data_IF_578043610424
#
_entry.id   IF_578043610424
#
_cell.length_a   1.000
_cell.length_b   1.000
_cell.length_c   1.000
_cell.angle_alpha   90.00
_cell.angle_beta   90.00
_cell.angle_gamma   90.00
#
_symmetry.space_group_name_H-M   'P 1'
#
loop_
_entity.id
_entity.type
_entity.pdbx_description
1 polymer ?
#
# COMPACT_ATOMS: atom_id res chain seq x y z
N UNK A 1 31.23 -3.36 8.12
CA UNK A 1 29.96 -3.03 7.95
C UNK A 1 28.97 -3.49 6.69
N UNK A 2 28.45 -4.43 6.23
CA UNK A 2 27.89 -5.18 5.26
C UNK A 2 26.77 -4.60 5.60
N UNK A 3 26.42 -3.30 4.68
CA UNK A 3 24.75 -2.82 4.62
C UNK A 3 24.23 -4.37 4.05
N UNK A 4 22.98 -5.12 4.39
CA UNK A 4 21.95 -6.28 4.20
C UNK A 4 21.02 -4.84 3.94
N UNK A 5 21.21 -4.98 2.10
CA UNK A 5 19.98 -4.32 1.88
C UNK A 5 19.03 -5.44 1.36
N UNK A 6 17.95 -5.62 3.20
CA UNK A 6 16.51 -6.49 2.91
C UNK A 6 15.84 -5.27 2.33
N UNK A 7 15.60 -6.45 0.84
CA UNK A 7 14.27 -6.13 0.20
C UNK A 7 12.67 -6.54 0.97
N UNK A 8 12.42 -4.76 0.54
CA UNK A 8 10.84 -5.01 1.48
C UNK A 8 9.67 -5.18 0.39
N UNK A 9 9.43 -5.77 0.34
CA UNK A 9 7.82 -5.49 -0.79
C UNK A 9 6.79 -5.46 0.36
N UNK A 10 5.76 -4.12 -0.75
CA UNK A 10 4.49 -4.14 -0.69
C UNK A 10 3.61 -4.20 -1.52
N UNK A 11 2.15 -4.57 -1.07
CA UNK A 11 0.84 -4.28 -1.66
C UNK A 11 -0.54 -4.21 -1.05
N UNK A 12 -1.12 -4.79 -2.08
CA UNK A 12 -2.18 -4.53 -1.21
C UNK A 12 -3.71 -4.87 -2.67
N UNK A 13 -4.84 -4.68 -1.87
CA UNK A 13 -6.07 -5.21 -2.55
C UNK A 13 -7.27 -4.31 -2.59
N UNK A 14 -7.45 -3.68 -3.93
CA UNK A 14 -9.01 -2.86 -3.77
C UNK A 14 -9.94 -4.02 -3.97
N UNK A 15 -10.76 -3.59 -3.45
CA UNK A 15 -12.29 -4.65 -3.31
C UNK A 15 -13.36 -3.88 -3.59
N UNK A 16 -14.77 -4.37 -4.45
CA UNK A 16 -15.76 -3.40 -4.26
C UNK A 16 -16.28 -3.63 -2.95
N UNK A 17 -17.65 -3.12 -2.96
CA UNK A 17 -18.67 -3.19 -1.76
C UNK A 17 -18.99 -4.59 -1.31
N UNK A 18 -18.26 -5.63 -2.30
CA UNK A 18 -19.32 -7.01 -1.59
C UNK A 18 -18.32 -7.34 -1.39
N UNK A 19 -17.24 -7.30 -1.58
CA UNK A 19 -16.18 -7.79 -1.38
C UNK A 19 -15.13 -8.73 -2.77
N UNK A 20 -15.49 -8.36 -3.89
CA UNK A 20 -15.16 -8.58 -5.17
C UNK A 20 -13.75 -8.06 -5.64
N UNK A 21 -12.87 -8.53 -5.73
CA UNK A 21 -11.46 -7.99 -6.24
C UNK A 21 -11.65 -7.26 -7.76
N UNK A 22 -10.93 -6.01 -7.61
CA UNK A 22 -11.05 -5.01 -8.94
C UNK A 22 -9.40 -5.02 -9.15
N UNK A 23 -8.63 -5.11 -8.44
CA UNK A 23 -6.98 -4.76 -8.31
C UNK A 23 -6.55 -5.23 -7.43
N UNK A 24 -5.13 -5.80 -8.03
CA UNK A 24 -4.09 -6.08 -6.67
C UNK A 24 -3.27 -5.03 -7.37
N UNK A 25 -2.44 -5.01 -6.60
CA UNK A 25 -0.47 -4.14 -6.92
C UNK A 25 0.31 -4.72 -5.83
N UNK A 26 1.69 -4.81 -6.07
CA UNK A 26 2.55 -5.24 -5.58
C UNK A 26 3.58 -3.86 -6.11
N UNK A 27 4.23 -3.80 -5.33
CA UNK A 27 6.11 -3.27 -5.62
C UNK A 27 7.02 -3.55 -4.73
N UNK A 28 8.04 -3.75 -5.09
CA UNK A 28 9.72 -3.90 -4.24
C UNK A 28 9.87 -2.45 -3.92
N UNK A 29 10.45 -2.39 -2.70
CA UNK A 29 11.04 -1.17 -2.22
C UNK A 29 11.98 -1.50 -1.94
N UNK A 30 13.28 -1.13 -2.08
CA UNK A 30 14.76 -0.99 -1.77
C UNK A 30 14.57 0.08 -0.82
N UNK A 31 14.45 -0.23 0.83
CA UNK A 31 14.86 -0.08 2.26
C UNK A 31 14.26 0.88 2.43
N UNK A 32 13.56 0.45 3.63
CA UNK A 32 12.65 1.95 5.16
C UNK A 32 11.42 2.78 4.41
N UNK A 33 10.78 2.05 3.81
CA UNK A 33 9.24 2.69 4.21
C UNK A 33 7.97 2.09 3.50
N UNK A 34 7.81 1.24 4.16
CA UNK A 34 6.39 0.36 4.55
C UNK A 34 4.83 1.74 4.63
N UNK A 35 5.42 2.27 4.59
CA UNK A 35 4.35 3.65 4.54
C UNK A 35 4.51 4.42 2.98
N UNK A 36 5.47 4.54 2.53
CA UNK A 36 5.50 4.82 0.76
C UNK A 36 4.55 3.69 0.31
N UNK A 37 4.35 2.29 0.58
CA UNK A 37 3.64 1.46 -0.45
C UNK A 37 2.39 1.43 -0.20
N UNK A 38 2.04 1.72 1.11
CA UNK A 38 0.74 2.55 1.59
C UNK A 38 0.43 4.21 0.18
N UNK A 39 0.54 4.55 0.55
CA UNK A 39 1.17 5.86 0.11
C UNK A 39 0.43 5.66 -1.70
N UNK A 40 1.40 5.01 -1.94
CA UNK A 40 2.12 4.42 -3.59
C UNK A 40 0.48 4.41 -4.12
N UNK A 41 -0.23 3.16 -3.14
CA UNK A 41 -1.48 2.18 -3.25
C UNK A 41 -2.16 3.41 -3.53
N UNK A 42 -2.59 4.67 -2.43
CA UNK A 42 -3.58 5.54 -2.32
C UNK A 42 -3.55 6.89 -3.59
N UNK A 43 -1.80 6.80 -3.91
CA UNK A 43 -1.64 7.89 -5.29
C UNK A 43 -2.64 6.73 -6.70
N UNK A 44 -2.02 5.28 -6.82
CA UNK A 44 -2.69 4.66 -7.60
C UNK A 44 -4.05 4.48 -7.81
N UNK A 45 -4.86 4.85 -6.88
CA UNK A 45 -6.36 5.08 -6.72
C UNK A 45 -6.96 6.06 -7.34
N UNK A 46 -6.43 7.66 -6.53
CA UNK A 46 -6.29 8.61 -7.14
C UNK A 46 -6.22 8.63 -8.05
N UNK A 47 -5.30 8.58 -8.63
CA UNK A 47 -5.35 8.16 -10.38
C UNK A 47 -6.38 7.54 -10.93
N UNK A 48 -7.04 6.44 -10.65
CA UNK A 48 -8.15 6.28 -11.45
C UNK A 48 -9.56 7.04 -11.06
N UNK A 49 -9.70 7.45 -10.44
CA UNK A 49 -10.96 8.35 -10.03
C UNK A 49 -11.62 7.75 -9.13
N UNK A 50 -11.30 6.25 -8.28
CA UNK A 50 -11.93 6.26 -7.02
C UNK A 50 -12.22 7.28 -5.88
N UNK A 51 -13.53 7.20 -5.08
CA UNK A 51 -13.87 8.07 -4.64
C UNK A 51 -14.39 7.52 -3.35
N UNK A 52 -14.22 8.00 -2.05
CA UNK A 52 -14.93 7.08 -1.05
C UNK A 52 -14.50 5.80 -0.51
N UNK A 53 -13.04 5.84 -0.45
CA UNK A 53 -12.79 4.17 -0.32
C UNK A 53 -12.24 3.81 1.67
N UNK A 54 -12.40 2.97 1.67
CA UNK A 54 -12.02 3.06 3.49
C UNK A 54 -10.48 1.55 3.26
N UNK A 55 -9.66 2.37 3.66
CA UNK A 55 -7.98 1.50 3.82
C UNK A 55 -8.14 0.51 5.32
N UNK A 56 -7.40 -0.40 4.77
CA UNK A 56 -7.22 -1.43 5.99
C UNK A 56 -5.86 -1.58 5.91
N UNK A 57 -5.33 -1.72 7.12
CA UNK A 57 -4.11 -1.96 7.24
C UNK A 57 -3.92 -2.44 8.65
N UNK A 58 -2.79 -3.26 8.81
CA UNK A 58 -2.13 -3.86 10.01
C UNK A 58 -1.33 -2.96 10.84
N UNK A 59 -0.56 -2.09 10.36
CA UNK A 59 0.58 -1.02 10.28
C UNK A 59 -0.14 -0.11 11.58
N UNK A 60 -0.07 -0.11 12.58
CA UNK A 60 -0.30 0.67 13.62
C UNK A 60 0.50 2.02 13.00
N UNK A 61 1.88 1.75 12.98
CA UNK A 61 2.21 3.19 12.00
C UNK A 61 1.81 4.08 11.02
N UNK A 62 1.68 3.23 9.81
CA UNK A 62 0.68 3.53 8.80
C UNK A 62 -0.34 4.59 9.57
N UNK A 63 -1.50 3.93 10.21
CA UNK A 63 -2.48 4.55 10.70
C UNK A 63 -2.05 5.96 11.19
N UNK A 64 -1.24 6.08 12.11
CA UNK A 64 -0.59 7.43 12.67
C UNK A 64 -0.04 8.70 11.80
N UNK A 65 0.36 7.95 10.59
CA UNK A 65 0.82 8.53 9.39
C UNK A 65 0.46 9.30 8.40
N UNK A 66 -1.33 9.00 8.59
CA UNK A 66 -2.64 9.52 7.50
C UNK A 66 -3.57 9.65 8.21
#
# INVERSE_FOLDING_TARGET
>A
MKLEFELTSVGGILRDWHGGWILGYNRNLSYKCRIMGILDGLKLLKNRKYDGMSIKTESKEAIRAI
#
